data_IF_122657698394
#
_entry.id   IF_122657698394
#
_cell.length_a   1.000
_cell.length_b   1.000
_cell.length_c   1.000
_cell.angle_alpha   90.00
_cell.angle_beta   90.00
_cell.angle_gamma   90.00
#
_symmetry.space_group_name_H-M   'P 1'
#
loop_
_entity.id
_entity.type
_entity.pdbx_description
1 polymer ?
#
# COMPACT_ATOMS: atom_id res chain seq x y z
N UNK A 1 15.95 -8.81 -35.96
CA UNK A 1 14.62 -7.78 -36.01
C UNK A 1 15.64 -6.26 -36.39
N UNK A 2 15.64 -5.62 -36.97
CA UNK A 2 15.31 -3.93 -36.82
C UNK A 2 15.44 -3.35 -35.43
N UNK A 3 16.36 -2.49 -34.60
CA UNK A 3 16.12 -2.55 -33.56
C UNK A 3 14.98 -1.08 -33.69
N UNK A 4 13.93 -0.86 -32.79
CA UNK A 4 13.39 0.39 -33.07
C UNK A 4 13.74 1.73 -32.25
N UNK A 5 15.19 1.81 -32.56
CA UNK A 5 15.50 3.17 -32.06
C UNK A 5 15.25 4.36 -32.62
N UNK A 6 14.73 4.49 -33.39
CA UNK A 6 14.42 5.92 -33.79
C UNK A 6 15.06 6.43 -34.90
N UNK A 7 16.06 5.40 -35.23
CA UNK A 7 16.79 5.72 -36.76
C UNK A 7 16.18 5.24 -37.69
N UNK A 8 14.93 4.65 -38.57
CA UNK A 8 14.60 4.21 -39.32
C UNK A 8 12.83 4.79 -39.71
N UNK A 9 12.43 5.37 -40.25
CA UNK A 9 11.23 5.41 -40.93
C UNK A 9 10.06 4.32 -40.44
N UNK A 10 8.67 4.46 -40.18
CA UNK A 10 8.48 3.19 -39.76
C UNK A 10 7.96 2.60 -40.59
N UNK A 11 7.93 3.50 -41.81
CA UNK A 11 7.78 2.51 -43.33
C UNK A 11 8.83 0.92 -43.79
N UNK A 12 10.23 1.28 -42.91
CA UNK A 12 11.15 0.43 -43.26
C UNK A 12 10.98 -0.92 -42.34
N UNK A 13 10.27 -0.92 -41.45
CA UNK A 13 9.85 -1.70 -40.61
C UNK A 13 8.88 -2.88 -41.06
N UNK A 14 9.43 -4.74 -40.94
CA UNK A 14 8.60 -5.18 -41.43
C UNK A 14 7.13 -5.24 -40.66
N UNK A 15 5.51 -4.92 -41.04
CA UNK A 15 4.23 -4.74 -40.48
C UNK A 15 3.99 -6.11 -40.32
N UNK A 16 4.28 -6.87 -39.39
CA UNK A 16 3.71 -7.93 -37.94
C UNK A 16 2.34 -7.83 -37.74
N UNK A 17 1.23 -8.29 -37.59
CA UNK A 17 0.28 -8.34 -36.82
C UNK A 17 -0.19 -7.15 -35.52
N UNK A 18 1.76 -7.96 -34.72
CA UNK A 18 2.07 -7.59 -33.38
C UNK A 18 2.34 -5.88 -33.92
N UNK A 19 3.12 -5.61 -34.80
CA UNK A 19 3.60 -4.12 -34.79
C UNK A 19 2.58 -3.60 -35.23
N UNK A 20 1.57 -3.75 -36.34
CA UNK A 20 0.80 -2.87 -36.62
C UNK A 20 -0.74 -2.80 -35.33
N UNK A 21 -0.48 -3.65 -34.85
CA UNK A 21 -1.07 -3.15 -33.32
C UNK A 21 -0.41 -2.44 -31.99
N UNK A 22 0.66 -2.40 -32.17
CA UNK A 22 1.66 -1.63 -31.77
C UNK A 22 1.49 0.48 -32.04
N UNK A 23 1.48 0.20 -33.36
CA UNK A 23 1.23 1.42 -34.10
C UNK A 23 0.06 1.95 -33.66
N UNK A 24 -1.09 1.15 -33.99
CA UNK A 24 -2.91 1.11 -33.79
C UNK A 24 -2.87 2.11 -32.29
N UNK A 25 -2.10 1.49 -31.26
CA UNK A 25 -2.17 1.83 -29.89
C UNK A 25 -1.32 3.16 -29.58
N UNK A 26 -0.30 3.33 -30.59
CA UNK A 26 0.05 4.83 -30.22
C UNK A 26 1.60 4.16 -29.61
N UNK A 27 1.60 2.71 -29.22
CA UNK A 27 2.80 2.44 -28.60
C UNK A 27 4.23 2.78 -29.29
N UNK A 28 4.25 2.24 -30.25
CA UNK A 28 5.02 2.42 -31.08
C UNK A 28 4.43 3.95 -32.43
N UNK A 29 5.58 4.83 -32.10
CA UNK A 29 4.80 6.02 -32.90
C UNK A 29 6.27 6.90 -33.74
N UNK A 30 5.90 7.66 -34.49
CA UNK A 30 6.71 8.33 -35.55
C UNK A 30 7.72 9.03 -34.39
N UNK A 31 8.72 9.43 -34.71
CA UNK A 31 9.70 10.10 -33.76
C UNK A 31 9.17 11.86 -34.03
N UNK A 32 8.48 12.04 -34.85
CA UNK A 32 8.06 13.46 -34.89
C UNK A 32 6.72 13.53 -33.62
N UNK A 33 6.24 12.48 -33.92
CA UNK A 33 5.18 12.57 -32.81
C UNK A 33 5.75 11.85 -31.49
N UNK A 34 6.95 11.93 -31.11
CA UNK A 34 7.32 11.63 -29.51
C UNK A 34 7.12 12.78 -28.92
N UNK A 35 6.54 12.61 -27.68
CA UNK A 35 6.10 13.47 -27.01
C UNK A 35 7.39 13.69 -25.65
N UNK A 36 7.70 14.64 -25.30
CA UNK A 36 9.16 14.76 -24.47
C UNK A 36 8.28 14.86 -23.05
N UNK A 37 8.66 13.98 -22.22
CA UNK A 37 8.28 14.43 -21.16
C UNK A 37 8.70 15.55 -20.37
N UNK A 38 7.64 16.17 -19.17
CA UNK A 38 8.52 17.26 -18.78
C UNK A 38 9.59 17.07 -17.77
N UNK A 39 10.11 17.94 -17.47
CA UNK A 39 11.48 17.90 -16.62
C UNK A 39 10.94 18.57 -15.31
N UNK A 40 9.86 18.80 -14.85
CA UNK A 40 9.68 19.34 -13.23
C UNK A 40 8.35 19.08 -13.18
N UNK A 41 7.82 19.05 -11.66
CA UNK A 41 6.58 19.30 -11.72
C UNK A 41 6.06 20.84 -11.98
N UNK A 42 7.02 21.81 -12.21
CA UNK A 42 6.60 23.23 -13.01
C UNK A 42 5.85 23.14 -14.16
N UNK A 43 6.45 21.89 -15.17
CA UNK A 43 6.34 21.86 -16.14
C UNK A 43 5.18 21.21 -16.53
N UNK A 44 4.81 20.39 -16.12
CA UNK A 44 3.92 19.01 -15.74
C UNK A 44 2.51 19.37 -16.59
N UNK A 45 2.03 18.88 -17.22
CA UNK A 45 0.37 19.30 -17.85
C UNK A 45 -0.41 18.74 -16.16
N UNK A 46 -1.34 19.18 -15.76
CA UNK A 46 -1.78 18.76 -14.76
C UNK A 46 -3.23 18.34 -15.07
N UNK A 47 -4.53 17.70 -14.65
CA UNK A 47 -5.54 17.24 -14.84
C UNK A 47 -6.18 18.22 -14.46
N UNK A 48 -7.54 18.56 -14.91
CA UNK A 48 -8.34 19.88 -14.23
C UNK A 48 -8.89 19.67 -13.40
N UNK A 49 -9.26 18.42 -12.77
CA UNK A 49 -10.41 18.08 -11.79
C UNK A 49 -9.50 17.85 -10.60
N UNK A 50 -8.07 16.94 -11.15
CA UNK A 50 -7.06 16.55 -9.85
C UNK A 50 -6.00 16.84 -9.81
N UNK A 51 -4.99 16.43 -9.12
CA UNK A 51 -3.67 16.69 -8.89
C UNK A 51 -2.82 15.88 -10.19
N UNK A 52 -3.49 14.93 -10.99
CA UNK A 52 -2.59 13.93 -11.96
C UNK A 52 -1.99 14.73 -12.73
N UNK A 53 -0.72 14.18 -13.53
CA UNK A 53 0.08 15.05 -13.87
C UNK A 53 1.54 13.83 -14.50
N UNK A 54 1.38 14.04 -15.99
CA UNK A 54 2.17 13.78 -16.58
C UNK A 54 3.90 13.57 -16.47
N UNK A 55 4.62 14.20 -15.12
CA UNK A 55 5.50 14.35 -14.66
C UNK A 55 5.81 12.77 -13.54
N UNK A 56 4.59 13.28 -12.96
CA UNK A 56 4.93 12.23 -11.55
C UNK A 56 4.18 10.54 -11.40
N UNK A 57 3.36 10.74 -13.13
CA UNK A 57 2.81 9.48 -13.60
C UNK A 57 3.39 10.01 -15.07
N UNK A 58 4.45 9.44 -15.44
CA UNK A 58 5.05 9.36 -16.74
C UNK A 58 4.14 8.28 -17.54
N UNK A 59 4.28 9.26 -18.75
CA UNK A 59 3.05 8.97 -19.86
C UNK A 59 1.77 8.72 -19.78
N UNK A 60 1.57 9.74 -18.39
CA UNK A 60 0.07 10.25 -18.40
C UNK A 60 -1.07 11.06 -19.59
N UNK A 61 -1.64 10.90 -20.23
CA UNK A 61 -2.09 11.41 -21.00
C UNK A 61 -3.74 12.04 -20.72
N UNK A 62 -3.82 13.39 -20.74
CA UNK A 62 -4.92 13.85 -20.66
C UNK A 62 -5.99 13.98 -21.92
N UNK A 63 -7.25 14.06 -21.75
CA UNK A 63 -8.22 13.83 -22.73
C UNK A 63 -8.41 15.88 -23.44
N UNK A 64 -9.07 15.66 -24.85
CA UNK A 64 -9.41 17.14 -25.00
C UNK A 64 -9.75 17.85 -23.90
N UNK A 65 -10.58 17.90 -22.82
CA UNK A 65 -11.06 18.27 -21.61
C UNK A 65 -9.75 18.80 -20.84
N UNK A 66 -9.06 18.10 -20.56
CA UNK A 66 -8.05 18.09 -19.85
C UNK A 66 -8.00 17.42 -18.63
N UNK A 67 -9.05 16.19 -19.03
CA UNK A 67 -8.76 15.04 -17.58
C UNK A 67 -8.41 13.93 -18.10
N UNK A 68 -7.58 13.52 -16.85
CA UNK A 68 -6.89 12.41 -16.90
C UNK A 68 -7.71 10.88 -16.92
N UNK A 69 -6.97 9.81 -17.35
CA UNK A 69 -7.69 8.53 -17.33
C UNK A 69 -8.22 8.09 -15.77
N UNK A 70 -7.76 8.62 -14.79
CA UNK A 70 -8.27 7.97 -13.31
C UNK A 70 -9.93 9.22 -13.37
N UNK A 71 -9.34 10.00 -13.54
CA UNK A 71 -11.14 10.92 -13.55
C UNK A 71 -11.93 11.05 -15.07
N UNK A 72 -11.72 10.48 -15.89
CA UNK A 72 -12.31 10.04 -16.93
C UNK A 72 -13.35 8.40 -16.21
N UNK A 73 -12.31 7.68 -15.78
CA UNK A 73 -12.90 6.13 -15.56
C UNK A 73 -13.78 5.84 -14.25
N UNK A 74 -13.50 7.24 -13.06
CA UNK A 74 -14.14 6.84 -12.21
C UNK A 74 -15.56 6.35 -11.75
N UNK A 75 -16.41 6.63 -12.57
CA UNK A 75 -17.72 5.58 -12.88
C UNK A 75 -17.86 4.49 -13.22
N UNK A 76 -16.50 3.83 -14.28
CA UNK A 76 -16.56 2.71 -14.31
C UNK A 76 -15.77 1.54 -13.22
N UNK A 77 -15.04 2.27 -12.54
CA UNK A 77 -14.60 1.76 -11.61
C UNK A 77 -15.39 1.97 -10.05
N UNK A 78 -16.71 2.74 -9.80
CA UNK A 78 -16.96 2.93 -8.95
C UNK A 78 -17.21 1.87 -7.84
N UNK A 79 -17.47 0.49 -9.01
CA UNK A 79 -17.63 -0.60 -7.97
C UNK A 79 -16.31 -1.69 -7.09
N UNK A 80 -15.52 -0.86 -7.49
CA UNK A 80 -14.30 -1.68 -7.55
C UNK A 80 -13.62 -0.88 -6.07
N UNK A 81 -14.55 -0.83 -4.87
CA UNK A 81 -13.64 -0.54 -3.60
C UNK A 81 -12.65 -1.32 -3.02
N UNK A 82 -12.82 -2.56 -2.81
CA UNK A 82 -12.00 -3.44 -1.98
C UNK A 82 -12.10 -4.65 -2.07
N UNK A 83 -10.77 -5.54 -1.84
CA UNK A 83 -10.66 -7.02 -2.20
C UNK A 83 -11.33 -7.91 -1.23
N UNK A 84 -11.22 -6.79 0.50
CA UNK A 84 -11.69 -7.46 1.66
C UNK A 84 -12.68 -6.94 2.33
N UNK A 85 -13.62 -7.41 2.88
CA UNK A 85 -14.76 -7.42 3.59
C UNK A 85 -14.79 -6.19 3.75
N UNK A 86 -15.49 -5.03 3.88
CA UNK A 86 -15.85 -4.32 4.31
C UNK A 86 -17.33 -3.52 5.03
N UNK A 87 -16.46 -3.77 6.70
CA UNK A 87 -17.77 -3.21 7.74
C UNK A 87 -17.46 -1.84 7.62
N UNK A 88 -18.54 -1.14 8.55
CA UNK A 88 -19.07 -0.32 9.33
C UNK A 88 -18.74 -0.26 10.74
N UNK A 89 -19.02 -1.24 11.15
CA UNK A 89 -19.22 -1.20 13.09
C UNK A 89 -18.54 -3.02 12.95
N UNK A 90 -17.42 -2.74 13.69
CA UNK A 90 -16.58 -4.25 14.36
C UNK A 90 -17.87 -4.70 15.63
N UNK A 91 -17.88 -6.25 15.01
CA UNK A 91 -18.95 -6.87 16.09
C UNK A 91 -18.18 -7.06 17.43
N UNK A 92 -18.75 -7.01 18.56
CA UNK A 92 -18.17 -7.25 19.97
C UNK A 92 -17.88 -8.57 20.26
N UNK A 93 -16.77 -8.63 21.13
CA UNK A 93 -16.84 -10.57 21.09
C UNK A 93 -16.42 -10.91 22.80
N UNK A 94 -17.67 -10.85 23.34
CA UNK A 94 -18.12 -10.91 24.36
C UNK A 94 -16.78 -12.13 25.03
N UNK A 95 -16.54 -12.81 24.70
CA UNK A 95 -16.17 -14.20 25.22
C UNK A 95 -14.03 -14.46 24.98
N UNK A 96 -13.88 -13.17 24.21
CA UNK A 96 -12.58 -12.53 24.08
C UNK A 96 -11.80 -11.51 24.71
N UNK A 97 -10.70 -11.59 25.13
CA UNK A 97 -10.15 -10.07 25.56
C UNK A 97 -10.16 -8.58 24.61
N UNK A 98 -10.01 -9.30 23.18
CA UNK A 98 -10.14 -8.11 22.25
C UNK A 98 -11.50 -8.28 21.47
N UNK A 99 -11.89 -7.35 21.24
CA UNK A 99 -12.89 -6.79 20.58
C UNK A 99 -11.99 -6.68 18.57
N UNK A 100 -11.24 -6.29 18.66
CA UNK A 100 -10.11 -6.00 17.59
C UNK A 100 -8.80 -6.06 17.61
N UNK A 101 -7.63 -6.01 16.84
CA UNK A 101 -6.45 -5.50 16.73
C UNK A 101 -6.92 -4.56 15.38
N UNK A 102 -5.40 -3.74 15.56
CA UNK A 102 -5.13 -2.81 14.38
C UNK A 102 -3.70 -2.15 14.09
N UNK A 103 -3.02 -2.69 13.13
CA UNK A 103 -1.80 -1.69 13.03
C UNK A 103 -1.74 -0.16 13.09
N UNK A 104 -0.66 0.13 13.98
CA UNK A 104 -0.31 1.79 14.43
C UNK A 104 1.03 2.01 14.33
N UNK A 105 0.73 3.15 13.73
CA UNK A 105 2.06 3.13 12.66
C UNK A 105 2.50 4.96 13.62
N UNK A 106 1.25 5.73 13.95
CA UNK A 106 1.62 7.13 14.53
C UNK A 106 1.05 7.88 13.53
N UNK A 107 0.97 7.70 12.32
CA UNK A 107 0.31 8.04 10.96
C UNK A 107 -1.30 8.72 10.76
N UNK A 108 -1.79 9.53 10.34
CA UNK A 108 -2.95 10.19 10.42
C UNK A 108 -4.05 8.75 10.27
N UNK A 109 -3.97 8.03 9.30
CA UNK A 109 -4.87 7.26 8.97
C UNK A 109 -5.33 6.03 9.84
N UNK A 110 -3.46 5.09 10.41
CA UNK A 110 -4.13 4.64 11.56
C UNK A 110 -4.30 5.54 12.75
N UNK A 111 -4.19 7.09 13.64
CA UNK A 111 -4.86 7.30 14.58
C UNK A 111 -6.03 7.22 14.41
N UNK A 112 -6.54 7.77 12.92
CA UNK A 112 -8.01 7.66 12.67
C UNK A 112 -8.58 6.29 13.08
N UNK A 113 -7.88 5.38 12.47
CA UNK A 113 -9.14 3.70 12.57
C UNK A 113 -8.57 3.60 14.46
N UNK A 114 -7.72 3.89 15.05
CA UNK A 114 -7.81 3.23 16.53
C UNK A 114 -8.51 4.45 17.42
N UNK A 115 -8.48 5.54 17.14
CA UNK A 115 -9.98 6.51 17.39
C UNK A 115 -11.50 6.47 17.36
N UNK A 116 -11.46 5.85 16.12
CA UNK A 116 -12.81 5.12 15.54
C UNK A 116 -13.32 4.01 16.46
N UNK A 117 -12.36 2.92 16.44
CA UNK A 117 -12.31 1.41 17.28
C UNK A 117 -12.42 1.84 19.14
N UNK A 118 -11.52 2.47 19.28
CA UNK A 118 -11.18 3.26 20.95
C UNK A 118 -12.48 3.71 21.35
N UNK A 119 -12.42 5.19 20.81
CA UNK A 119 -13.27 6.08 21.36
C UNK A 119 -15.04 5.82 20.56
N UNK A 120 -14.81 5.94 19.39
CA UNK A 120 -16.81 6.47 18.70
C UNK A 120 -17.25 4.54 18.81
N UNK A 121 -16.83 3.62 18.55
CA UNK A 121 -17.05 1.93 18.66
C UNK A 121 -16.98 1.33 19.68
N UNK A 122 -16.24 1.88 20.74
CA UNK A 122 -16.01 1.49 22.67
C UNK A 122 -15.35 -0.03 22.63
N UNK A 123 -14.56 0.37 21.72
CA UNK A 123 -14.08 -1.67 21.51
C UNK A 123 -13.25 -1.68 22.55
N UNK A 124 -12.51 -3.52 22.97
CA UNK A 124 -11.76 -3.19 23.53
C UNK A 124 -10.73 -3.80 22.18
N UNK A 125 -9.62 -3.45 22.55
CA UNK A 125 -8.73 -2.78 21.27
C UNK A 125 -7.33 -2.70 21.40
N UNK A 126 -6.45 -3.90 20.88
CA UNK A 126 -5.26 -4.34 20.79
C UNK A 126 -4.38 -3.51 19.66
N UNK A 127 -4.01 -2.35 20.06
CA UNK A 127 -2.90 -1.86 19.26
C UNK A 127 -1.45 -2.30 18.83
N UNK A 128 -0.95 -2.64 17.82
CA UNK A 128 0.14 -3.45 17.14
C UNK A 128 1.02 -2.13 16.35
N UNK A 129 2.40 -1.88 16.67
CA UNK A 129 3.42 -0.92 16.61
C UNK A 129 4.76 -2.17 16.33
N UNK A 130 4.95 -2.06 15.21
CA UNK A 130 6.21 -2.11 14.65
C UNK A 130 7.41 -1.16 14.69
N UNK A 131 8.69 -1.31 15.45
CA UNK A 131 9.17 0.06 15.26
C UNK A 131 10.40 -0.35 14.34
N UNK A 132 10.65 0.76 13.75
CA UNK A 132 11.15 0.69 11.83
C UNK A 132 12.38 1.86 12.23
N UNK A 133 13.52 1.98 12.12
CA UNK A 133 15.15 3.14 11.56
C UNK A 133 13.83 3.97 11.04
N UNK A 134 13.27 3.97 10.59
CA UNK A 134 12.39 5.31 9.55
C UNK A 134 11.33 6.00 10.10
N UNK A 135 10.89 5.70 11.20
CA UNK A 135 9.32 6.03 11.92
C UNK A 135 9.81 7.71 12.20
N UNK A 136 8.81 8.72 12.08
CA UNK A 136 9.19 9.62 12.00
C UNK A 136 9.15 10.45 13.07
N UNK A 137 9.72 11.43 14.02
CA UNK A 137 9.88 11.88 15.36
C UNK A 137 8.44 12.76 15.87
N UNK A 138 7.50 12.94 14.80
CA UNK A 138 6.18 13.56 15.18
C UNK A 138 5.17 12.17 15.36
N UNK A 139 5.28 10.68 14.16
CA UNK A 139 4.64 9.76 14.87
C UNK A 139 4.90 9.01 15.74
N UNK A 140 6.08 9.30 16.31
CA UNK A 140 6.67 8.98 17.77
C UNK A 140 5.62 9.44 19.27
N UNK A 141 5.91 10.63 18.94
CA UNK A 141 5.50 11.87 19.70
C UNK A 141 3.47 11.07 19.74
N UNK A 142 3.16 10.86 18.68
CA UNK A 142 1.42 10.87 18.56
C UNK A 142 1.30 9.56 19.14
N UNK A 143 2.01 8.21 18.78
CA UNK A 143 2.15 7.19 19.64
C UNK A 143 2.10 7.19 21.31
N UNK A 144 3.23 8.30 21.54
CA UNK A 144 2.99 8.09 23.17
C UNK A 144 1.69 9.17 23.70
N UNK A 145 1.43 9.70 22.75
CA UNK A 145 -0.17 10.66 23.04
C UNK A 145 -1.29 9.98 22.85
N UNK A 146 -1.11 8.92 22.41
CA UNK A 146 -2.71 8.24 21.84
C UNK A 146 -1.99 7.59 23.22
N UNK A 147 -1.26 6.47 23.54
CA UNK A 147 -1.01 6.15 24.50
C UNK A 147 -1.47 6.38 26.10
N UNK A 148 -1.36 7.45 25.94
CA UNK A 148 -2.00 8.41 27.31
C UNK A 148 -3.47 8.86 27.11
N UNK A 149 -3.97 8.92 26.19
CA UNK A 149 -5.30 9.46 25.84
C UNK A 149 -6.21 8.72 25.90
N UNK A 150 -5.82 7.08 25.23
CA UNK A 150 -6.55 5.77 25.21
C UNK A 150 -6.02 5.24 26.32
N UNK A 151 -6.41 4.97 27.66
CA UNK A 151 -6.07 4.15 28.24
C UNK A 151 -7.08 2.44 28.78
N UNK A 152 -7.65 2.80 27.67
CA UNK A 152 -8.56 1.57 27.45
C UNK A 152 -7.99 0.56 26.86
N UNK A 153 -6.94 1.05 25.53
CA UNK A 153 -6.47 0.46 24.71
C UNK A 153 -4.76 -0.29 25.37
N UNK A 154 -4.74 -1.90 24.60
CA UNK A 154 -3.20 -2.06 24.70
C UNK A 154 -2.43 -2.10 23.77
N UNK A 155 -1.47 -1.16 24.45
CA UNK A 155 -0.57 -1.13 22.89
C UNK A 155 0.23 -1.88 23.16
N UNK A 156 0.89 -3.21 22.03
CA UNK A 156 1.40 -3.63 22.11
C UNK A 156 3.02 -3.16 20.70
N UNK A 157 4.32 -2.81 21.17
CA UNK A 157 5.37 -2.66 20.48
C UNK A 157 6.31 -3.89 20.23
N UNK A 158 6.49 -4.57 18.99
CA UNK A 158 7.48 -4.97 18.26
C UNK A 158 8.88 -4.23 17.56
N UNK A 159 9.69 -5.26 17.65
CA UNK A 159 10.84 -4.88 17.13
C UNK A 159 11.70 -5.75 15.93
N UNK A 160 12.00 -6.18 14.71
CA UNK A 160 12.65 -7.19 14.01
C UNK A 160 13.72 -7.33 14.50
N UNK A 161 14.58 -7.78 14.89
CA UNK A 161 16.02 -8.58 15.48
C UNK A 161 16.82 -7.66 13.99
N UNK A 162 17.81 -7.15 14.21
CA UNK A 162 18.82 -5.97 13.02
C UNK A 162 18.94 -6.78 12.43
N UNK A 163 20.18 -7.95 12.52
CA UNK A 163 20.25 -8.73 11.54
C UNK A 163 19.58 -9.18 10.44
N UNK A 164 18.55 -9.05 10.88
CA UNK A 164 17.10 -10.26 10.05
C UNK A 164 16.49 -8.85 8.80
N UNK A 165 16.46 -7.81 9.79
CA UNK A 165 15.91 -6.30 9.49
C UNK A 165 16.58 -5.73 8.17
N UNK A 166 17.56 -6.00 8.40
CA UNK A 166 18.69 -5.74 7.66
C UNK A 166 19.16 -6.13 6.20
N UNK A 167 19.06 -7.44 6.79
CA UNK A 167 19.25 -8.11 5.66
C UNK A 167 17.97 -8.38 4.50
N UNK A 168 17.08 -8.23 5.09
CA UNK A 168 15.55 -7.92 4.52
C UNK A 168 15.80 -6.87 3.60
N UNK A 169 16.09 -5.50 4.14
CA UNK A 169 15.63 -4.26 3.53
C UNK A 169 17.30 -4.17 2.53
N UNK A 170 18.70 -4.86 2.42
CA UNK A 170 19.23 -5.03 1.24
C UNK A 170 18.36 -5.60 0.27
N UNK A 171 17.94 -6.94 0.25
CA UNK A 171 17.53 -7.49 -0.68
C UNK A 171 15.98 -6.38 -1.32
N UNK A 172 15.58 -5.93 -0.52
CA UNK A 172 14.45 -5.38 -0.88
C UNK A 172 15.37 -3.72 -1.99
N UNK A 173 16.09 -3.15 -0.99
CA UNK A 173 16.49 -2.22 -1.81
C UNK A 173 17.12 -2.50 -3.12
N UNK A 174 18.06 -4.00 -3.54
CA UNK A 174 18.76 -4.35 -4.75
C UNK A 174 17.52 -4.73 -5.44
N UNK A 175 16.38 -5.22 -5.26
CA UNK A 175 14.91 -5.43 -6.31
C UNK A 175 14.53 -3.94 -6.82
N UNK A 176 14.17 -3.04 -5.85
CA UNK A 176 13.04 -2.02 -5.53
C UNK A 176 13.94 -0.66 -5.61
N UNK A 177 14.87 -0.72 -5.51
CA UNK A 177 15.48 1.14 -4.96
C UNK A 177 15.27 1.25 -4.04
N UNK A 178 14.40 0.98 -2.64
CA UNK A 178 14.08 1.84 -1.29
C UNK A 178 13.63 0.39 -0.54
N UNK A 179 13.65 0.75 0.35
CA UNK A 179 12.97 -0.56 1.87
C UNK A 179 11.88 -0.27 2.49
N UNK A 180 10.81 0.20 1.47
CA UNK A 180 9.23 0.40 1.78
C UNK A 180 8.55 -0.95 1.86
N UNK A 181 8.66 -1.92 2.70
CA UNK A 181 7.88 -3.26 2.88
C UNK A 181 7.55 -3.71 4.35
N UNK A 182 7.67 -2.23 5.30
CA UNK A 182 7.13 -2.33 6.72
C UNK A 182 6.26 -3.00 6.99
N UNK A 183 4.83 -2.64 6.21
CA UNK A 183 3.64 -3.29 6.12
C UNK A 183 3.63 -4.98 6.64
N UNK A 184 4.51 -5.27 5.83
CA UNK A 184 4.44 -6.69 5.86
C UNK A 184 5.44 -7.64 6.81
N UNK A 185 6.34 -6.57 7.27
CA UNK A 185 6.98 -7.10 8.98
C UNK A 185 6.18 -6.91 9.74
N UNK A 186 5.16 -6.05 10.19
CA UNK A 186 4.12 -6.50 10.72
C UNK A 186 3.32 -7.05 11.02
N UNK A 187 2.65 -8.42 9.92
CA UNK A 187 2.15 -9.23 9.86
C UNK A 187 2.95 -10.65 10.17
N UNK A 188 4.71 -10.69 10.24
CA UNK A 188 5.47 -11.13 10.34
C UNK A 188 6.13 -11.39 11.91
N UNK A 189 5.79 -10.36 12.57
CA UNK A 189 6.24 -9.76 14.17
C UNK A 189 4.54 -10.45 14.24
N UNK A 190 3.70 -10.37 14.40
CA UNK A 190 2.00 -9.88 15.34
C UNK A 190 1.07 -11.17 14.60
N UNK A 191 1.16 -11.93 13.78
CA UNK A 191 0.09 -12.79 13.30
C UNK A 191 0.11 -13.49 14.19
N UNK A 192 1.52 -14.70 14.61
CA UNK A 192 1.50 -15.51 16.06
C UNK A 192 0.63 -14.99 16.96
N UNK A 193 1.36 -13.74 17.62
CA UNK A 193 0.20 -13.81 18.91
C UNK A 193 -1.13 -13.42 18.42
N UNK A 194 -1.72 -12.77 17.21
CA UNK A 194 -2.92 -12.66 17.03
C UNK A 194 -3.77 -14.08 17.54
N UNK A 195 -2.99 -15.28 16.49
CA UNK A 195 -3.98 -16.69 16.89
C UNK A 195 -4.03 -16.84 17.85
N UNK A 196 -2.40 -16.41 19.07
CA UNK A 196 -2.60 -17.22 20.30
C UNK A 196 -3.34 -16.22 21.26
N UNK A 197 -3.74 -15.37 20.79
CA UNK A 197 -4.30 -14.13 21.70
C UNK A 197 -5.68 -14.61 21.27
N UNK A 198 -5.91 -15.23 20.41
CA UNK A 198 -7.79 -15.75 19.72
C UNK A 198 -8.18 -14.04 19.13
N UNK A 199 -7.32 -13.07 18.86
CA UNK A 199 -8.18 -11.90 17.94
C UNK A 199 -9.15 -12.50 17.03
N UNK A 200 -10.22 -11.76 17.24
CA UNK A 200 -11.28 -12.14 15.67
C UNK A 200 -11.31 -10.99 15.58
N UNK A 201 -10.71 -10.03 14.83
CA UNK A 201 -10.53 -8.79 13.76
C UNK A 201 -9.15 -8.58 13.67
N UNK A 202 -8.58 -8.12 12.66
CA UNK A 202 -7.54 -7.82 12.37
C UNK A 202 -7.89 -6.17 11.59
N UNK A 203 -8.58 -5.35 11.79
CA UNK A 203 -8.95 -4.53 10.95
C UNK A 203 -7.83 -3.11 10.62
N UNK A 204 -8.24 -2.85 9.14
CA UNK A 204 -7.22 -2.06 8.31
C UNK A 204 -8.23 -0.93 8.20
N UNK A 205 -7.30 0.08 8.39
CA UNK A 205 -8.11 1.60 7.85
C UNK A 205 -7.09 2.13 7.04
N UNK A 206 -7.36 1.55 5.61
CA UNK A 206 -6.81 2.52 4.83
C UNK A 206 -7.80 3.87 4.04
N UNK A 207 -6.89 5.09 3.47
CA UNK A 207 -7.98 5.67 3.11
C UNK A 207 -8.47 4.95 1.56
N UNK A 208 -9.50 5.77 1.13
CA UNK A 208 -10.45 5.13 -0.02
C UNK A 208 -9.01 5.37 -1.11
N UNK A 209 -8.41 6.18 -1.40
CA UNK A 209 -7.41 6.72 -2.46
C UNK A 209 -6.46 5.80 -2.65
N UNK A 210 -5.56 4.88 -1.25
CA UNK A 210 -5.32 4.14 -1.39
C UNK A 210 -5.73 2.74 -1.94
N UNK A 211 -6.80 2.81 -1.30
CA UNK A 211 -7.31 1.22 -1.74
C UNK A 211 -7.74 1.12 -3.50
N UNK A 212 -8.27 1.93 -3.86
CA UNK A 212 -8.46 2.36 -5.43
C UNK A 212 -6.80 2.20 -6.12
N UNK A 213 -6.02 3.05 -5.55
CA UNK A 213 -4.67 2.48 -5.98
C UNK A 213 -4.43 1.53 -6.57
N UNK A 214 -4.40 0.29 -5.51
CA UNK A 214 -4.32 -1.14 -5.47
C UNK A 214 -4.79 -1.77 -7.32
N UNK A 215 -5.93 -0.90 -7.51
CA UNK A 215 -6.58 -0.94 -8.60
C UNK A 215 -5.78 -0.83 -10.05
N UNK A 216 -5.42 0.41 -10.03
CA UNK A 216 -4.17 0.91 -11.33
C UNK A 216 -2.84 0.52 -10.48
N UNK A 217 -2.47 0.24 -9.76
CA UNK A 217 -1.10 -0.87 -9.80
C UNK A 217 -1.18 -2.94 -10.28
N UNK A 218 -2.74 -2.74 -10.12
CA UNK A 218 -2.79 -4.67 -10.45
C UNK A 218 -2.22 -5.15 -9.63
N UNK A 219 -3.25 -4.53 -8.52
CA UNK A 219 -2.89 -5.89 -7.18
C UNK A 219 -3.62 -7.14 -7.05
N UNK A 220 -4.56 -7.09 -7.70
CA UNK A 220 -5.53 -8.32 -8.07
C UNK A 220 -6.16 -7.99 -9.81
N UNK A 221 -6.36 -9.01 -10.29
CA UNK A 221 -6.72 -9.15 -11.33
C UNK A 221 -8.26 -8.05 -11.35
N UNK A 222 -8.38 -7.42 -12.15
CA UNK A 222 -9.32 -6.48 -12.27
C UNK A 222 -10.69 -6.84 -12.03
N UNK A 223 -11.15 -8.58 -12.60
CA UNK A 223 -12.85 -9.05 -12.52
C UNK A 223 -12.99 -8.96 -11.09
N UNK A 224 -11.71 -9.37 -10.30
CA UNK A 224 -11.67 -9.87 -8.42
C UNK A 224 -12.39 -8.55 -7.75
N UNK A 225 -12.80 -7.54 -8.36
CA UNK A 225 -12.68 -6.49 -7.09
C UNK A 225 -14.28 -6.38 -7.69
N UNK A 226 -15.30 -7.13 -8.41
CA UNK A 226 -16.39 -7.55 -8.18
C UNK A 226 -16.77 -8.44 -6.94
N UNK A 227 -18.12 -7.64 -6.70
CA UNK A 227 -18.34 -8.76 -5.40
C UNK A 227 -18.92 -10.01 -5.65
N UNK A 228 -19.51 -10.19 -6.86
CA UNK A 228 -19.85 -11.69 -7.27
C UNK A 228 -18.30 -12.75 -7.60
N UNK A 229 -17.71 -12.11 -8.18
CA UNK A 229 -16.44 -12.78 -8.13
C UNK A 229 -15.73 -13.03 -6.31
N UNK A 230 -15.17 -12.11 -5.80
CA UNK A 230 -15.40 -12.40 -4.27
C UNK A 230 -16.31 -13.69 -3.83
N UNK A 231 -17.50 -13.40 -3.90
CA UNK A 231 -18.10 -14.56 -3.60
C UNK A 231 -18.09 -15.81 -3.61
N UNK A 232 -18.03 -15.96 -5.04
CA UNK A 232 -17.96 -17.31 -5.76
C UNK A 232 -16.49 -17.45 -5.53
N UNK A 233 -15.43 -16.92 -4.95
CA UNK A 233 -13.95 -17.80 -4.98
C UNK A 233 -13.95 -17.78 -3.50
N UNK A 234 -14.78 -17.24 -2.53
CA UNK A 234 -14.72 -17.79 -1.27
C UNK A 234 -16.12 -18.68 -0.99
N UNK A 235 -16.75 -19.04 -1.77
CA UNK A 235 -17.56 -20.18 -1.97
C UNK A 235 -16.81 -21.30 -2.62
N UNK A 236 -15.88 -21.88 -3.60
CA UNK A 236 -15.05 -22.81 -4.33
C UNK A 236 -14.08 -23.25 -3.15
N UNK A 237 -13.19 -22.12 -2.66
CA UNK A 237 -12.19 -22.49 -1.43
C UNK A 237 -13.24 -23.06 -0.29
N UNK A 238 -14.36 -22.40 0.51
CA UNK A 238 -15.14 -23.73 1.42
C UNK A 238 -15.42 -24.06 1.09
N UNK A 239 -16.16 -24.23 -0.47
CA UNK A 239 -16.42 -26.46 -0.76
C UNK A 239 -14.80 -27.14 -0.70
N UNK A 240 -13.69 -26.46 -0.94
CA UNK A 240 -12.50 -27.53 -1.25
C UNK A 240 -12.31 -27.34 -0.11
N UNK A 241 -12.57 -26.83 1.14
CA UNK A 241 -11.80 -26.51 2.88
C UNK A 241 -12.74 -28.25 2.73
N UNK A 242 -14.55 -27.88 2.91
CA UNK A 242 -15.52 -29.12 3.38
C UNK A 242 -14.80 -30.14 2.65
N UNK A 243 -14.53 -30.56 1.25
CA UNK A 243 -14.11 -31.84 1.08
C UNK A 243 -12.73 -32.32 1.78
N UNK A 244 -12.08 -31.53 1.96
CA UNK A 244 -10.80 -31.57 3.08
C UNK A 244 -10.82 -31.89 4.36
N UNK A 245 -12.05 -32.11 4.53
CA UNK A 245 -12.07 -31.96 6.21
C UNK A 245 -11.50 -30.70 6.96
N UNK A 246 -11.70 -29.97 6.24
CA UNK A 246 -11.26 -28.33 6.99
C UNK A 246 -12.27 -27.44 7.01
N UNK A 247 -12.56 -27.11 8.46
CA UNK A 247 -13.67 -25.59 8.29
C UNK A 247 -13.27 -24.78 7.57
N UNK A 248 -15.23 -24.10 6.64
CA UNK A 248 -14.63 -23.39 6.41
C UNK A 248 -14.55 -22.06 7.20
N UNK A 249 -13.66 -21.11 5.75
CA UNK A 249 -13.33 -19.92 6.38
C UNK A 249 -14.67 -18.84 6.62
N UNK A 250 -14.73 -17.99 7.85
CA UNK A 250 -15.78 -16.88 7.58
C UNK A 250 -15.31 -16.13 7.48
N UNK A 251 -16.02 -14.91 7.04
CA UNK A 251 -15.81 -13.37 5.95
C UNK A 251 -14.22 -12.76 7.02
N UNK A 252 -13.42 -12.67 5.48
CA UNK A 252 -12.17 -12.18 5.94
C UNK A 252 -10.91 -12.91 6.20
N UNK A 253 -11.27 -14.05 6.98
CA UNK A 253 -10.32 -15.47 7.61
C UNK A 253 -9.40 -15.58 6.27
N UNK A 254 -10.29 -15.57 4.81
CA UNK A 254 -9.58 -16.85 3.70
C UNK A 254 -8.49 -15.64 3.41
N UNK A 255 -9.13 -14.07 3.16
CA UNK A 255 -8.16 -12.31 2.57
C UNK A 255 -6.69 -12.85 3.73
N UNK A 256 -6.85 -12.82 5.19
CA UNK A 256 -6.43 -12.63 5.80
C UNK A 256 -5.24 -14.20 5.60
N UNK A 257 -5.90 -15.52 5.40
CA UNK A 257 -4.71 -16.34 5.04
C UNK A 257 -3.84 -16.98 4.20
N UNK A 258 -4.70 -16.05 2.92
CA UNK A 258 -3.78 -15.94 1.76
C UNK A 258 -2.82 -14.71 1.66
N UNK A 259 -3.22 -13.90 2.21
CA UNK A 259 -1.76 -13.01 2.65
C UNK A 259 -0.74 -13.01 2.97
N UNK A 260 -1.16 -14.08 4.72
CA UNK A 260 -0.22 -14.20 5.24
C UNK A 260 0.46 -15.55 5.22
N UNK A 261 0.01 -16.28 4.21
CA UNK A 261 0.16 -17.44 3.62
C UNK A 261 1.17 -17.12 2.16
N UNK A 262 1.00 -16.12 1.54
CA UNK A 262 2.33 -15.88 0.30
C UNK A 262 3.24 -14.65 1.07
N UNK A 263 3.02 -14.24 2.51
CA UNK A 263 4.42 -13.35 2.72
C UNK A 263 5.51 -14.77 3.32
N UNK A 264 4.82 -15.83 4.05
CA UNK A 264 5.59 -16.82 4.65
C UNK A 264 6.31 -17.62 3.67
N UNK A 265 5.92 -17.87 2.18
CA UNK A 265 5.92 -19.31 1.31
C UNK A 265 6.14 -18.73 0.15
N UNK A 266 5.98 -17.28 -0.05
CA UNK A 266 6.13 -16.80 -1.14
C UNK A 266 4.88 -17.42 -2.46
N UNK A 267 5.48 -16.91 -3.47
CA UNK A 267 4.32 -17.78 -4.56
C UNK A 267 5.05 -19.16 -5.37
N UNK A 268 5.24 -20.29 -4.21
CA UNK A 268 5.20 -21.99 -4.95
C UNK A 268 4.54 -23.03 -5.68
N UNK A 269 4.37 -21.96 -7.09
CA UNK A 269 4.07 -22.18 -7.80
C UNK A 269 4.08 -21.67 -9.18
N UNK A 270 5.30 -22.86 -9.58
CA UNK A 270 5.31 -22.35 -11.42
C UNK A 270 4.53 -22.15 -12.51
N UNK A 271 3.04 -22.21 -11.87
CA UNK A 271 1.90 -22.04 -12.41
C UNK A 271 1.12 -20.91 -12.83
N UNK A 272 1.80 -20.21 -11.10
CA UNK A 272 0.90 -18.98 -10.92
C UNK A 272 1.55 -17.87 -11.50
N UNK A 273 2.71 -17.72 -11.93
CA UNK A 273 3.50 -16.99 -12.53
C UNK A 273 2.79 -16.82 -13.51
N UNK A 274 2.61 -17.71 -14.35
CA UNK A 274 1.89 -17.52 -15.94
C UNK A 274 0.75 -16.99 -16.33
N UNK A 275 0.21 -16.64 -14.61
CA UNK A 275 -1.26 -16.07 -15.28
C UNK A 275 -1.55 -14.53 -14.47
N UNK A 276 -0.77 -14.33 -13.41
CA UNK A 276 -0.76 -13.23 -12.57
C UNK A 276 0.70 -12.60 -11.81
N UNK A 277 1.05 -11.60 -12.09
CA UNK A 277 2.11 -11.39 -12.06
C UNK A 277 1.81 -10.19 -10.90
N UNK A 278 2.94 -10.25 -9.41
CA UNK A 278 2.79 -8.89 -8.82
C UNK A 278 4.06 -8.54 -8.28
N UNK A 279 4.53 -7.44 -8.88
CA UNK A 279 6.28 -7.08 -8.38
C UNK A 279 6.04 -6.82 -6.68
N UNK A 280 5.22 -6.10 -6.48
CA UNK A 280 5.68 -6.12 -4.85
C UNK A 280 5.44 -6.70 -3.79
N UNK A 281 4.61 -7.83 -4.23
CA UNK A 281 4.45 -8.95 -3.69
C UNK A 281 5.55 -10.11 -3.54
N UNK A 282 6.15 -10.13 -4.56
CA UNK A 282 7.04 -10.55 -5.23
C UNK A 282 8.31 -10.23 -4.63
N UNK A 283 8.60 -8.86 -4.91
CA UNK A 283 9.62 -8.32 -4.48
C UNK A 283 9.85 -8.85 -2.87
N UNK A 284 8.93 -8.06 -2.02
CA UNK A 284 8.21 -8.42 -0.35
C UNK A 284 8.57 -10.36 0.07
N UNK A 285 8.26 -10.66 -0.62
CA UNK A 285 8.45 -12.21 -0.38
C UNK A 285 9.80 -12.77 -0.30
N UNK A 286 10.26 -12.28 -1.66
CA UNK A 286 11.97 -12.43 -1.55
C UNK A 286 12.79 -11.63 -0.79
N UNK A 287 12.34 -10.48 -0.51
CA UNK A 287 13.14 -9.37 0.64
C UNK A 287 13.18 -10.45 1.88
N UNK A 288 11.61 -10.58 2.31
CA UNK A 288 11.74 -11.77 4.12
C UNK A 288 12.47 -12.65 3.55
N UNK A 289 12.41 -13.47 2.76
CA UNK A 289 13.29 -14.88 3.09
C UNK A 289 14.49 -14.72 2.87
N UNK A 290 15.07 -13.64 3.05
CA UNK A 290 17.17 -13.35 3.89
C UNK A 290 16.80 -13.52 5.16
N UNK A 291 15.66 -13.46 5.93
CA UNK A 291 15.76 -13.80 7.17
C UNK A 291 14.96 -15.08 7.58
N UNK A 292 15.60 -16.35 7.32
CA UNK A 292 15.14 -17.18 7.70
C UNK A 292 14.59 -17.80 8.88
N UNK A 293 15.46 -17.54 10.02
CA UNK A 293 15.28 -17.81 11.62
C UNK A 293 14.03 -16.78 11.91
N UNK A 294 14.12 -15.49 11.78
CA UNK A 294 13.05 -14.61 12.00
C UNK A 294 11.91 -14.64 11.35
N UNK A 295 11.66 -15.23 10.47
CA UNK A 295 9.76 -15.57 9.54
C UNK A 295 9.55 -17.39 9.94
N UNK A 296 10.87 -18.15 11.34
CA UNK A 296 10.12 -19.20 11.37
C UNK A 296 9.08 -19.55 12.23
N UNK A 297 8.52 -19.00 13.32
CA UNK A 297 7.75 -18.42 14.23
C UNK A 297 6.65 -18.38 13.79
N UNK A 298 6.42 -17.15 12.45
CA UNK A 298 5.52 -16.70 11.79
C UNK A 298 5.33 -18.18 10.26
N UNK A 299 6.07 -18.62 10.08
CA UNK A 299 5.64 -19.81 8.73
C UNK A 299 4.72 -21.19 9.71
N UNK A 300 5.42 -21.36 11.00
CA UNK A 300 4.71 -22.26 11.83
C UNK A 300 2.80 -21.77 11.84
N UNK A 301 3.31 -20.34 12.86
CA UNK A 301 1.70 -20.16 12.79
C UNK A 301 0.75 -20.48 11.56
N UNK A 302 1.42 -19.83 10.59
CA UNK A 302 0.72 -20.13 9.09
C UNK A 302 0.34 -21.23 8.60
N UNK A 303 0.99 -22.46 9.08
CA UNK A 303 0.94 -23.71 9.00
C UNK A 303 -0.09 -24.86 10.05
N UNK A 304 -0.08 -24.12 11.15
CA UNK A 304 -1.39 -23.93 12.03
C UNK A 304 -2.65 -23.25 11.92
N UNK A 305 -2.70 -22.37 11.70
CA UNK A 305 -3.66 -21.54 11.03
C UNK A 305 -4.80 -22.01 10.17
N UNK A 306 -4.26 -22.58 8.87
CA UNK A 306 -4.97 -23.26 7.80
C UNK A 306 -5.92 -24.31 8.39
N UNK A 307 -5.96 -25.37 9.39
CA UNK A 307 -6.59 -26.07 9.97
C UNK A 307 -7.16 -25.42 11.39
N UNK A 308 -6.66 -24.21 12.18
CA UNK A 308 -7.33 -23.61 13.06
C UNK A 308 -8.61 -22.88 13.17
N UNK A 309 -9.25 -22.84 14.25
CA UNK A 309 -10.59 -21.99 14.14
C UNK A 309 -9.80 -20.29 14.80
N UNK A 310 -9.01 -20.40 15.49
CA UNK A 310 -8.67 -19.15 15.83
C UNK A 310 -7.78 -18.04 14.91
N UNK A 311 -8.57 -18.11 13.69
CA UNK A 311 -7.31 -17.61 12.60
C UNK A 311 -8.18 -15.95 12.42
N UNK A 312 -7.36 -15.04 12.81
CA UNK A 312 -9.00 -13.78 12.75
C UNK A 312 -9.21 -13.16 11.50
N UNK A 313 -10.26 -12.83 11.45
CA UNK A 313 -11.24 -12.33 10.10
C UNK A 313 -10.32 -10.52 9.85
N UNK A 314 -9.72 -10.67 8.61
CA UNK A 314 -8.92 -9.25 8.04
C UNK A 314 -10.06 -9.04 7.38
N UNK A 315 -10.59 -7.70 7.76
CA UNK A 315 -11.63 -6.42 7.76
C UNK A 315 -11.30 -4.98 7.33
N UNK A 316 -12.19 -4.50 6.69
CA UNK A 316 -11.36 -2.72 5.97
C UNK A 316 -12.64 -2.52 6.38
N UNK A 317 -12.10 -1.02 6.96
CA UNK A 317 -13.11 0.17 6.96
C UNK A 317 -13.32 0.87 6.34
N UNK A 318 -13.98 1.30 5.64
CA UNK A 318 -14.17 2.41 4.39
C UNK A 318 -14.10 3.93 5.16
N UNK A 319 -13.18 4.54 5.50
CA UNK A 319 -12.87 5.96 5.64
C UNK A 319 -14.11 7.07 5.16
N UNK A 320 -14.48 6.98 3.99
CA UNK A 320 -15.65 7.72 3.63
C UNK A 320 -17.30 7.51 4.11
N UNK A 321 -16.84 5.94 4.60
CA UNK A 321 -18.34 5.67 5.26
C UNK A 321 -18.99 5.72 6.36
N UNK A 322 -17.83 5.77 7.38
CA UNK A 322 -17.42 6.02 8.67
C UNK A 322 -17.16 7.78 9.33
N UNK A 323 -16.80 8.80 7.95
CA UNK A 323 -16.58 10.09 7.81
C UNK A 323 -18.07 10.96 7.85
N UNK A 324 -17.98 11.87 8.87
CA UNK A 324 -19.20 12.58 8.71
C UNK A 324 -19.08 13.60 7.41
N UNK A 325 -20.46 13.50 6.41
CA UNK A 325 -20.78 13.78 5.19
C UNK A 325 -20.17 13.03 3.96
N UNK A 326 -19.56 11.63 4.62
CA UNK A 326 -19.32 10.85 3.74
C UNK A 326 -18.21 10.75 2.36
N UNK A 327 -17.28 11.89 3.21
CA UNK A 327 -15.83 12.10 2.46
C UNK A 327 -14.92 12.00 4.33
N UNK A 328 -13.72 11.66 3.59
CA UNK A 328 -12.67 11.38 4.70
C UNK A 328 -11.52 12.55 4.46
N UNK A 329 -12.25 14.04 4.51
CA UNK A 329 -11.51 15.49 5.16
C UNK A 329 -10.31 15.13 5.58
N UNK A 330 -9.17 15.32 5.16
CA UNK A 330 -7.88 15.35 6.09
C UNK A 330 -7.72 16.39 6.73
N UNK A 331 -8.50 17.53 6.90
CA UNK A 331 -7.85 18.72 7.57
C UNK A 331 -8.98 18.62 8.93
N UNK A 332 -10.30 18.25 8.79
CA UNK A 332 -11.01 17.92 9.79
C UNK A 332 -10.44 16.47 10.44
N UNK A 333 -10.25 15.76 9.86
CA UNK A 333 -9.65 14.51 10.54
C UNK A 333 -8.14 15.11 11.44
N UNK A 334 -7.35 15.50 10.99
CA UNK A 334 -6.25 15.96 11.80
C UNK A 334 -6.72 16.82 12.72
N UNK A 335 -7.51 17.92 12.85
CA UNK A 335 -8.01 18.78 14.01
C UNK A 335 -8.45 17.74 15.19
N UNK A 336 -9.26 17.01 14.41
CA UNK A 336 -10.01 15.63 15.08
C UNK A 336 -8.74 14.84 16.18
N UNK A 337 -8.09 14.81 15.94
CA UNK A 337 -6.98 13.86 15.93
C UNK A 337 -6.25 14.17 16.78
N UNK A 338 -6.05 15.65 16.91
CA UNK A 338 -4.96 16.67 17.74
C UNK A 338 -5.73 17.10 18.84
N UNK A 339 -7.26 17.24 18.56
CA UNK A 339 -7.78 17.65 19.84
C UNK A 339 -7.98 16.50 20.50
N UNK A 340 -8.15 14.89 20.20
CA UNK A 340 -8.97 13.79 20.94
C UNK A 340 -7.96 12.94 21.42
N UNK A 341 -7.26 12.72 20.50
CA UNK A 341 -5.68 11.98 21.15
C UNK A 341 -4.67 12.67 21.04
N UNK A 342 -4.28 13.85 20.72
CA UNK A 342 -3.22 14.96 21.25
C UNK A 342 -2.31 14.28 19.74
N UNK A 343 -3.08 13.93 18.73
CA UNK A 343 -1.90 13.61 17.46
C UNK A 343 -1.02 14.90 16.90
N UNK A 344 0.22 14.78 16.62
CA UNK A 344 1.11 15.56 16.83
C UNK A 344 1.05 15.61 14.56
N UNK A 345 1.33 16.53 13.80
CA UNK A 345 1.06 16.88 12.27
C UNK A 345 2.73 17.00 12.30
N UNK A 346 2.96 16.64 10.66
CA UNK A 346 4.66 16.91 10.63
C UNK A 346 4.42 18.13 10.52
N UNK A 347 5.79 19.21 11.13
CA UNK A 347 5.36 20.46 11.61
C UNK A 347 5.97 21.51 10.11
N UNK A 348 6.31 21.12 9.34
CA UNK A 348 6.84 21.67 8.01
C UNK A 348 5.94 21.52 6.52
N UNK A 349 5.30 20.25 7.42
CA UNK A 349 5.45 19.30 6.04
C UNK A 349 4.16 19.48 4.81
N UNK A 350 2.93 20.16 5.05
CA UNK A 350 2.24 20.27 4.58
C UNK A 350 1.27 18.62 4.09
N UNK A 351 1.74 18.15 4.68
CA UNK A 351 1.64 16.43 3.92
C UNK A 351 0.19 15.73 4.55
N UNK A 352 -0.18 15.11 3.94
CA UNK A 352 -1.36 14.63 3.84
C UNK A 352 -1.14 13.15 4.05
N UNK A 353 -0.78 12.25 3.00
CA UNK A 353 -0.06 11.18 2.87
C UNK A 353 0.73 10.43 3.72
N UNK A 354 0.82 9.06 3.98
CA UNK A 354 2.41 8.67 4.52
C UNK A 354 2.76 9.66 5.51
N UNK A 355 2.08 9.85 6.71
CA UNK A 355 2.80 10.63 7.54
C UNK A 355 3.76 10.02 8.21
N UNK A 356 3.61 8.74 8.46
CA UNK A 356 4.62 8.34 9.48
C UNK A 356 5.90 7.97 9.41
N UNK A 357 6.65 8.08 8.12
CA UNK A 357 8.09 7.68 7.59
C UNK A 357 8.70 8.48 6.98
N UNK A 358 9.95 8.86 7.66
CA UNK A 358 11.37 9.71 7.29
C UNK A 358 11.66 9.57 6.20
N UNK A 359 11.49 8.64 5.45
CA UNK A 359 12.26 8.34 4.10
C UNK A 359 11.05 8.19 3.15
N UNK A 360 10.26 8.41 3.02
CA UNK A 360 8.63 8.51 2.17
C UNK A 360 9.16 9.04 0.89
N UNK A 361 9.90 10.07 0.99
CA UNK A 361 10.32 10.78 -0.92
C UNK A 361 11.39 10.10 -1.13
N UNK A 362 12.22 8.87 -0.68
CA UNK A 362 12.86 8.05 -1.27
C UNK A 362 11.92 7.04 -2.12
N UNK A 363 10.87 6.28 -1.10
CA UNK A 363 10.33 5.68 -2.07
C UNK A 363 9.43 5.94 -3.28
N UNK A 364 9.03 7.47 -3.13
CA UNK A 364 8.12 8.09 -3.89
C UNK A 364 9.54 8.59 -5.26
N UNK A 365 10.49 8.87 -5.40
CA UNK A 365 11.66 9.29 -6.60
C UNK A 365 12.29 7.77 -6.83
N UNK A 366 12.44 6.56 -5.40
CA UNK A 366 12.75 5.68 -6.62
C UNK A 366 11.68 4.95 -7.72
N UNK A 367 10.19 5.25 -7.19
CA UNK A 367 8.78 4.38 -7.92
C UNK A 367 9.05 5.03 -9.09
N UNK A 368 9.35 6.61 -9.16
CA UNK A 368 9.18 7.39 -10.36
C UNK A 368 10.28 7.03 -11.24
N UNK A 369 12.16 6.74 -11.13
CA UNK A 369 13.03 6.63 -11.57
C UNK A 369 13.09 5.28 -12.80
N UNK A 370 12.55 4.40 -11.70
CA UNK A 370 12.35 3.07 -12.06
C UNK A 370 11.22 2.61 -12.82
N UNK A 371 10.07 3.42 -12.81
CA UNK A 371 8.99 3.70 -13.49
C UNK A 371 9.56 4.14 -15.38
N UNK A 372 10.04 5.14 -15.21
CA UNK A 372 10.92 6.44 -16.07
C UNK A 372 11.83 5.24 -17.03
N UNK A 373 12.24 4.48 -16.76
CA UNK A 373 13.45 3.90 -17.37
C UNK A 373 13.12 2.72 -17.81
N UNK A 374 11.54 2.06 -17.80
CA UNK A 374 11.17 1.06 -17.72
C UNK A 374 11.96 -0.02 -16.84
N UNK A 375 12.12 -0.19 -15.47
CA UNK A 375 12.69 -0.81 -14.71
C UNK A 375 11.85 -1.61 -13.66
N UNK A 376 10.45 -1.28 -14.06
CA UNK A 376 8.86 -1.45 -13.12
C UNK A 376 7.84 -1.10 -13.96
N UNK A 377 6.96 -2.15 -14.00
CA UNK A 377 5.85 -2.23 -14.18
C UNK A 377 4.59 -0.62 -13.41
N UNK A 378 5.44 -0.45 -12.01
CA UNK A 378 4.73 0.08 -10.97
C UNK A 378 4.62 1.40 -10.71
N UNK A 379 3.00 1.66 -11.14
CA UNK A 379 2.78 3.39 -11.29
C UNK A 379 3.57 3.85 -9.59
N UNK A 380 4.13 4.82 -10.12
CA UNK A 380 3.88 5.67 -8.58
C UNK A 380 3.19 5.88 -7.58
N UNK A 381 3.20 5.09 -6.30
CA UNK A 381 1.27 5.28 -5.87
C UNK A 381 1.35 5.98 -4.72
N UNK A 382 1.93 6.98 -4.35
CA UNK A 382 1.63 8.36 -3.60
C UNK A 382 1.49 9.43 -4.86
N UNK A 383 1.49 9.40 -6.28
CA UNK A 383 1.04 10.11 -7.47
C UNK A 383 -0.44 9.73 -7.51
N UNK A 384 -0.31 8.40 -7.61
CA UNK A 384 -2.05 8.16 -8.16
C UNK A 384 -2.68 8.38 -6.92
N UNK A 385 -2.44 8.48 -5.56
CA UNK A 385 -3.29 8.72 -4.19
C UNK A 385 -3.08 9.91 -4.14
N UNK A 386 -2.60 10.92 -4.07
CA UNK A 386 -2.80 12.10 -4.18
C UNK A 386 -4.01 12.96 -5.65
N UNK A 387 -4.09 12.14 -6.36
CA UNK A 387 -4.74 12.32 -7.55
C UNK A 387 -6.34 12.17 -7.27
N UNK A 388 -6.32 10.73 -6.67
CA UNK A 388 -7.66 9.95 -6.57
C UNK A 388 -8.48 10.95 -5.03
N UNK A 389 -7.32 11.08 -4.36
CA UNK A 389 -7.54 12.24 -3.15
C UNK A 389 -8.67 13.19 -3.21
N UNK A 390 -7.39 14.10 -4.14
CA UNK A 390 -7.91 15.04 -4.80
C UNK A 390 -9.23 14.99 -5.69
N UNK A 391 -9.20 14.14 -6.86
CA UNK A 391 -10.72 14.11 -7.28
C UNK A 391 -11.76 13.63 -6.17
N UNK A 392 -11.40 12.84 -4.95
CA UNK A 392 -12.91 12.80 -4.06
C UNK A 392 -13.48 13.61 -3.06
N UNK A 393 -11.88 14.98 -3.09
CA UNK A 393 -12.59 15.68 -2.47
C UNK A 393 -12.03 15.55 -0.76
N UNK A 394 -10.98 15.16 -0.42
CA UNK A 394 -10.60 14.30 1.08
C UNK A 394 -9.41 15.79 0.57
N UNK A 395 -9.25 16.21 -0.12
CA UNK A 395 -8.15 17.43 -0.22
C UNK A 395 -8.06 18.13 -1.45
N UNK A 396 -8.04 19.62 -1.30
CA UNK A 396 -8.14 20.34 -2.14
C UNK A 396 -7.30 20.04 -3.63
N UNK A 397 -7.74 20.44 -4.84
CA UNK A 397 -6.47 20.13 -5.43
C UNK A 397 -5.21 21.08 -5.65
N UNK A 398 -5.70 22.18 -5.25
CA UNK A 398 -4.43 23.01 -5.60
C UNK A 398 -3.43 22.81 -3.92
N UNK A 399 -3.98 22.43 -2.94
CA UNK A 399 -3.28 21.69 -1.73
C UNK A 399 -1.95 20.17 -2.28
N UNK A 400 -3.60 19.29 -3.06
CA UNK A 400 -2.15 18.45 -3.75
C UNK A 400 -1.71 18.60 -4.01
N UNK A 401 -1.40 19.43 -5.59
CA UNK A 401 -0.58 20.25 -6.45
C UNK A 401 0.80 20.53 -5.64
N UNK A 402 0.51 21.39 -4.41
CA UNK A 402 1.24 22.00 -3.51
C UNK A 402 1.92 21.00 -2.85
N UNK A 403 1.47 19.67 -2.47
CA UNK A 403 1.81 18.80 -1.33
C UNK A 403 3.02 18.12 -2.78
N UNK A 404 2.37 17.86 -3.50
CA UNK A 404 3.28 16.87 -4.71
C UNK A 404 4.62 18.06 -4.94
N UNK A 405 4.57 18.69 -5.20
CA UNK A 405 5.82 20.47 -5.49
C UNK A 405 6.69 20.58 -4.28
N UNK A 406 6.21 20.51 -3.31
CA UNK A 406 6.63 20.85 -2.09
C UNK A 406 7.20 19.23 -1.12
N UNK A 407 6.12 18.37 -0.88
CA UNK A 407 6.93 17.51 0.05
C UNK A 407 6.61 16.33 -0.83
N UNK A 408 6.67 16.00 -1.60
CA UNK A 408 7.23 14.56 -2.10
C UNK A 408 8.45 14.31 -2.73
N UNK A 409 8.99 13.35 -3.02
CA UNK A 409 9.75 12.84 -3.60
C UNK A 409 10.03 13.00 -5.39
N UNK A 410 8.88 13.59 -6.00
CA UNK A 410 8.92 13.32 -7.10
C UNK A 410 9.65 14.61 -7.80
N UNK A 411 11.29 15.11 -7.36
CA UNK A 411 12.04 15.83 -8.33
C UNK A 411 12.99 14.77 -8.75
N UNK A 412 13.93 15.61 -9.92
CA UNK A 412 14.93 15.42 -10.57
C UNK A 412 16.02 14.77 -9.31
N UNK A 413 15.96 15.45 -8.70
CA UNK A 413 17.34 15.25 -7.57
C UNK A 413 17.19 14.05 -6.84
N UNK A 414 17.93 13.59 -6.01
CA UNK A 414 18.11 12.27 -5.02
C UNK A 414 17.45 13.21 -3.43
N UNK A 415 16.44 12.62 -2.88
CA UNK A 415 16.30 13.04 -1.81
C UNK A 415 17.53 13.42 -0.53
N UNK A 416 17.20 14.15 -0.09
CA UNK A 416 18.51 13.85 1.06
C UNK A 416 18.26 13.32 2.23
N UNK A 417 17.41 12.59 2.40
CA UNK A 417 16.95 11.57 2.93
C UNK A 417 17.55 10.32 2.83
N UNK A 418 18.00 9.63 1.64
CA UNK A 418 18.60 9.14 1.15
C UNK A 418 20.08 8.21 1.57
N UNK A 419 20.95 9.32 2.09
CA UNK A 419 21.75 8.96 3.44
C UNK A 419 21.45 8.19 4.34
N UNK A 420 19.92 8.68 5.28
CA UNK A 420 19.64 7.70 6.07
C UNK A 420 19.51 6.50 5.75
N UNK A 421 19.12 6.11 4.53
CA UNK A 421 18.45 4.50 4.22
C UNK A 421 19.83 3.99 3.89
N UNK A 422 20.52 4.66 2.85
CA UNK A 422 22.05 4.34 3.11
C UNK A 422 22.43 3.49 4.36
N UNK A 423 22.49 4.38 4.96
CA UNK A 423 22.97 4.00 6.52
C UNK A 423 22.27 2.93 7.24
N UNK A 424 21.29 3.08 7.07
CA UNK A 424 20.65 1.58 7.97
C UNK A 424 21.33 -0.07 6.79
N UNK A 425 21.04 0.18 5.36
CA UNK A 425 21.47 -0.51 4.85
C UNK A 425 23.20 -1.50 4.81
N UNK A 426 24.19 -0.14 5.22
CA UNK A 426 25.33 -0.61 5.64
C UNK A 426 25.46 -1.29 7.19
N UNK A 427 24.47 -1.16 7.89
CA UNK A 427 24.99 -1.53 9.40
C UNK A 427 25.37 -3.51 9.34
N UNK A 428 26.14 -3.97 10.17
CA UNK A 428 26.38 -4.86 10.52
C UNK A 428 27.05 -5.82 8.94
N UNK A 429 27.50 -4.81 7.95
CA UNK A 429 28.42 -5.15 7.20
C UNK A 429 29.77 -5.43 7.68
N UNK A 430 30.65 -6.25 7.65
CA UNK A 430 31.79 -6.30 8.29
C UNK A 430 32.71 -4.88 7.18
N UNK A 431 33.52 -3.99 8.18
CA UNK A 431 34.14 -2.95 7.40
C UNK A 431 35.44 -3.91 6.96
N UNK A 432 35.39 -4.74 6.75
CA UNK A 432 36.97 -5.42 6.61
C UNK A 432 36.81 -6.64 5.84
N UNK A 433 36.53 -6.61 4.26
CA UNK A 433 36.85 -7.88 3.50
C UNK A 433 37.53 -6.86 2.27
#
# INVERSE_FOLDING_TARGET
MASLDGKRDISQYIRTPGFQKLLREGIVTDRSLLRTSPSSLEDAAYCVRCAANDYAIPGLELDSHGLCPMCRTEEKYRYAKNVMPVLRTIPRSPDRRYDAAVFYTGGKDSSYLLYQLARVQKLRVLSLTWETPFISDWARESIAHAREALPEVDFLVERAPTPSLNAIYRKAYALQKNVCICPSVAYVLFFQRLCQWDVPYLVLGNEPSQCRNLIYNQMAPAFYYHPLAQSAARLAVNTCRVFTLRRPFAPGQMELYMTVRQLAFGGESSGKKRIYHNELVENTASALAQAPDFLAPFRQAVREAARSARLPALIHIDFDDISEGGVYDWTGVKELLSREIGWVDAPDSGKGLHTSCKIERCKEWSQLFRFRNMETCMLPFSAIELSLASAAGSVSRDRAIEELKRYSGFSSDLPPEWSIMLAELEKDIPKYM
#
